data_IF_041207809700
#
_entry.id   IF_041207809700
#
_cell.length_a   1.000
_cell.length_b   1.000
_cell.length_c   1.000
_cell.angle_alpha   90.00
_cell.angle_beta   90.00
_cell.angle_gamma   90.00
#
_symmetry.space_group_name_H-M   'P 1'
#
loop_
_entity.id
_entity.type
_entity.pdbx_description
1 polymer ?
#
# COMPACT_ATOMS: atom_id res chain seq x y z
N UNK A 1 54.19 2.41 -40.60
CA UNK A 1 53.12 2.90 -39.25
C UNK A 1 51.71 2.07 -40.19
N UNK A 2 51.58 0.81 -41.03
CA UNK A 2 50.92 0.78 -41.98
C UNK A 2 50.44 -0.87 -42.30
N UNK A 3 51.33 -1.34 -41.37
CA UNK A 3 51.08 -3.58 -41.40
C UNK A 3 50.47 -3.88 -40.82
N UNK A 4 49.78 -3.31 -39.44
CA UNK A 4 48.98 -3.88 -38.94
C UNK A 4 47.20 -4.05 -38.52
N UNK A 5 46.97 -3.06 -39.28
CA UNK A 5 45.70 -2.83 -39.58
C UNK A 5 45.03 -3.97 -40.47
N UNK A 6 45.56 -4.43 -41.55
CA UNK A 6 45.46 -5.14 -42.57
C UNK A 6 44.58 -6.65 -41.62
N UNK A 7 45.56 -7.04 -40.56
CA UNK A 7 44.87 -8.27 -39.74
C UNK A 7 44.07 -7.94 -38.67
N UNK A 8 43.44 -6.67 -38.43
CA UNK A 8 42.50 -6.46 -37.58
C UNK A 8 40.95 -7.17 -38.48
N UNK A 9 40.40 -7.93 -37.65
CA UNK A 9 38.62 -7.85 -38.23
C UNK A 9 37.85 -6.83 -38.15
N UNK A 10 37.52 -6.72 -39.63
CA UNK A 10 36.98 -5.12 -39.74
C UNK A 10 35.09 -6.23 -39.82
N UNK A 11 35.11 -5.84 -38.22
CA UNK A 11 33.64 -5.84 -37.37
C UNK A 11 32.25 -4.55 -38.58
N UNK A 12 31.50 -5.24 -39.14
CA UNK A 12 30.28 -3.92 -40.11
C UNK A 12 29.89 -3.38 -39.01
N UNK A 13 29.74 -2.43 -39.24
CA UNK A 13 29.58 -1.09 -38.34
C UNK A 13 27.75 -1.40 -37.52
N UNK A 14 27.06 -2.21 -38.03
CA UNK A 14 26.00 -2.60 -37.81
C UNK A 14 25.99 -3.76 -36.51
N UNK A 15 27.07 -4.46 -36.47
CA UNK A 15 27.40 -5.49 -35.29
C UNK A 15 27.96 -4.40 -34.04
N UNK A 16 28.55 -3.50 -34.49
CA UNK A 16 29.23 -2.58 -33.40
C UNK A 16 27.85 -1.92 -32.70
N UNK A 17 27.34 -1.78 -33.34
CA UNK A 17 25.82 -0.73 -33.02
C UNK A 17 24.52 -1.54 -32.18
N UNK A 18 24.78 -3.10 -33.01
CA UNK A 18 24.08 -4.00 -32.07
C UNK A 18 24.32 -4.40 -30.61
N UNK A 19 25.76 -4.24 -30.65
CA UNK A 19 26.39 -4.42 -29.13
C UNK A 19 26.12 -3.74 -28.18
N UNK A 20 25.87 -2.53 -28.59
CA UNK A 20 25.78 -1.04 -28.08
C UNK A 20 24.89 -0.89 -27.50
N UNK A 21 23.45 -0.87 -28.40
CA UNK A 21 22.25 -1.36 -28.21
C UNK A 21 21.70 -1.82 -27.23
N UNK A 22 22.15 -3.67 -27.33
CA UNK A 22 21.81 -4.30 -26.38
C UNK A 22 22.46 -4.10 -24.96
N UNK A 23 24.38 -4.06 -24.57
CA UNK A 23 24.61 -3.36 -23.61
C UNK A 23 23.40 -2.35 -23.02
N UNK A 24 23.67 -1.27 -23.55
CA UNK A 24 22.40 -0.21 -22.78
C UNK A 24 20.79 -0.76 -22.45
N UNK A 25 20.15 -1.78 -23.65
CA UNK A 25 19.26 -2.67 -23.06
C UNK A 25 19.59 -3.14 -21.39
N UNK A 26 20.55 -4.33 -21.41
CA UNK A 26 20.77 -4.49 -20.20
C UNK A 26 21.17 -3.74 -19.07
N UNK A 27 21.56 -2.59 -19.08
CA UNK A 27 21.88 -1.64 -18.19
C UNK A 27 20.98 -1.05 -17.34
N UNK A 28 19.46 -0.80 -18.85
CA UNK A 28 18.49 -0.10 -18.09
C UNK A 28 17.77 -1.30 -17.91
N UNK A 29 17.63 -2.07 -18.03
CA UNK A 29 16.78 -3.37 -17.18
C UNK A 29 17.13 -3.95 -16.24
N UNK A 30 18.45 -3.91 -16.04
CA UNK A 30 19.45 -4.60 -14.36
C UNK A 30 18.86 -3.32 -13.34
N UNK A 31 19.09 -2.10 -14.02
CA UNK A 31 18.60 -1.14 -12.96
C UNK A 31 16.82 -1.08 -12.65
N UNK A 32 16.30 -1.48 -13.54
CA UNK A 32 14.77 -1.68 -13.81
C UNK A 32 14.45 -2.05 -12.80
N UNK A 33 14.95 -3.91 -12.73
CA UNK A 33 14.98 -4.92 -12.23
C UNK A 33 15.49 -4.41 -10.74
N UNK A 34 16.94 -3.81 -10.78
CA UNK A 34 17.42 -3.41 -8.99
C UNK A 34 16.45 -2.71 -8.50
N UNK A 35 15.35 -1.97 -9.13
CA UNK A 35 14.55 -0.65 -8.37
C UNK A 35 13.49 -1.93 -7.69
N UNK A 36 12.71 -2.10 -8.48
CA UNK A 36 12.15 -3.58 -8.34
C UNK A 36 12.07 -3.97 -7.24
N UNK A 37 13.33 -4.64 -7.02
CA UNK A 37 13.89 -5.76 -6.00
C UNK A 37 14.08 -4.90 -4.92
N UNK A 38 14.23 -3.86 -4.57
CA UNK A 38 14.75 -2.97 -3.83
C UNK A 38 13.75 -2.81 -2.85
N UNK A 39 12.35 -2.02 -3.67
CA UNK A 39 11.05 -1.71 -3.22
C UNK A 39 10.08 -2.72 -2.45
N UNK A 40 10.58 -4.22 -3.20
CA UNK A 40 9.70 -5.44 -2.57
C UNK A 40 10.63 -5.85 -1.31
N UNK A 41 12.01 -5.57 -1.07
CA UNK A 41 12.56 -5.65 -0.25
C UNK A 41 12.38 -4.93 1.23
N UNK A 42 11.95 -3.60 0.76
CA UNK A 42 11.74 -2.53 2.13
C UNK A 42 10.58 -2.90 2.67
N UNK A 43 9.37 -3.38 1.86
CA UNK A 43 8.15 -3.87 2.08
C UNK A 43 7.82 -4.73 2.99
N UNK A 44 8.92 -6.30 3.44
CA UNK A 44 8.53 -7.37 3.70
C UNK A 44 8.63 -7.07 5.00
N UNK A 45 7.23 -7.72 5.93
CA UNK A 45 7.12 -7.80 7.23
C UNK A 45 6.92 -5.95 7.78
N UNK A 46 6.80 -5.58 7.08
CA UNK A 46 6.09 -3.76 7.54
C UNK A 46 4.69 -4.35 7.69
N UNK A 47 3.79 -3.65 8.45
CA UNK A 47 2.59 -3.95 9.19
C UNK A 47 1.83 -2.68 8.26
N UNK A 48 0.90 -2.92 7.58
CA UNK A 48 0.04 -1.97 6.81
C UNK A 48 -1.59 -1.69 7.59
N UNK A 49 -2.07 -1.15 7.98
CA UNK A 49 -3.37 -0.68 7.74
C UNK A 49 -3.94 0.08 6.87
N UNK A 50 -4.85 0.11 6.25
CA UNK A 50 -5.96 -0.05 5.09
C UNK A 50 -7.37 0.48 5.45
N UNK A 51 -8.04 1.85 5.55
CA UNK A 51 -8.83 2.00 5.56
C UNK A 51 -10.11 2.32 4.37
N UNK A 52 -10.74 1.57 4.43
CA UNK A 52 -11.90 1.14 3.21
C UNK A 52 -11.27 0.64 2.58
N UNK A 53 -10.60 -0.94 2.92
CA UNK A 53 -10.52 -2.45 2.33
C UNK A 53 -11.18 -3.07 1.53
N UNK A 54 -12.42 -2.43 1.79
CA UNK A 54 -14.03 -3.63 1.51
C UNK A 54 -14.01 -3.50 0.15
N UNK A 55 -13.64 -2.53 -0.67
CA UNK A 55 -13.60 -2.02 -2.32
C UNK A 55 -12.88 -1.69 -2.50
N UNK A 56 -12.85 -1.74 -3.77
CA UNK A 56 -12.20 -0.97 -5.06
C UNK A 56 -10.35 -0.41 -4.85
N UNK A 57 -10.45 0.90 -4.68
CA UNK A 57 -8.77 1.18 -4.42
C UNK A 57 -8.30 0.46 -3.06
N UNK A 58 -8.90 0.43 -2.36
CA UNK A 58 -8.54 -0.24 -0.85
C UNK A 58 -8.20 -1.72 -0.98
N UNK A 59 -9.71 -2.72 -1.72
CA UNK A 59 -8.86 -3.87 -2.20
C UNK A 59 -7.58 -4.28 -2.74
N UNK A 60 -6.97 -3.38 -3.77
CA UNK A 60 -6.21 -3.17 -4.36
C UNK A 60 -5.08 -3.08 -4.11
N UNK A 61 -5.10 -2.43 -3.57
CA UNK A 61 -3.95 -1.98 -2.11
C UNK A 61 -3.41 -2.94 -1.19
N UNK A 62 -4.65 -3.44 -0.63
CA UNK A 62 -4.57 -4.77 -0.08
C UNK A 62 -3.87 -6.07 -0.62
N UNK A 63 -4.14 -6.32 -2.09
CA UNK A 63 -4.00 -7.55 -2.49
C UNK A 63 -2.04 -7.02 -3.13
N UNK A 64 -1.84 -5.83 -3.26
CA UNK A 64 -0.09 -5.33 -3.49
C UNK A 64 0.13 -5.40 -2.04
N UNK A 65 0.00 -4.79 -1.14
CA UNK A 65 1.08 -5.34 0.01
C UNK A 65 0.87 -6.29 0.09
N UNK A 66 0.00 -7.51 0.46
CA UNK A 66 -0.04 -8.96 0.91
C UNK A 66 1.35 -9.46 -0.37
N UNK A 67 0.74 -8.85 -1.92
CA UNK A 67 2.08 -9.97 -2.67
C UNK A 67 3.38 -9.38 -2.17
N UNK A 68 3.68 -8.14 -1.99
CA UNK A 68 4.98 -7.53 -1.37
C UNK A 68 5.59 -8.12 0.40
N UNK A 69 4.81 -9.44 0.82
CA UNK A 69 5.00 -9.53 1.72
C UNK A 69 4.76 -9.37 2.76
N UNK A 70 3.67 -8.50 2.90
CA UNK A 70 3.36 -7.16 4.00
C UNK A 70 2.58 -8.12 5.44
N UNK A 71 2.17 -7.92 6.67
CA UNK A 71 1.45 -7.75 6.91
C UNK A 71 0.12 -6.87 7.32
N UNK A 72 -1.00 -7.13 6.80
CA UNK A 72 -1.88 -6.58 6.56
C UNK A 72 -3.41 -5.94 7.33
N UNK A 73 -3.76 -4.99 7.81
CA UNK A 73 -5.10 -4.98 8.59
C UNK A 73 -5.69 -4.64 7.65
N UNK A 74 -6.90 -5.21 7.40
CA UNK A 74 -7.67 -4.76 6.61
C UNK A 74 -9.25 -3.93 7.29
N UNK A 75 -9.49 -2.81 6.79
CA UNK A 75 -10.18 -2.02 8.53
C UNK A 75 -11.38 -1.25 7.61
N UNK A 76 -12.46 -1.55 7.63
CA UNK A 76 -13.61 -1.03 7.32
C UNK A 76 -14.89 -1.60 7.86
N UNK A 77 -16.29 -0.57 7.46
CA UNK A 77 -17.65 -1.08 8.22
C UNK A 77 -17.90 -2.66 8.00
N UNK A 78 -17.96 -2.94 7.19
CA UNK A 78 -18.26 -4.39 6.31
C UNK A 78 -17.45 -5.42 7.02
N UNK A 79 -17.35 -6.27 7.85
CA UNK A 79 -16.56 -7.29 8.71
C UNK A 79 -16.86 -8.48 7.63
N UNK A 80 -17.85 -8.76 6.80
CA UNK A 80 -17.96 -9.59 5.95
C UNK A 80 -17.50 -9.31 4.87
N UNK A 81 -17.64 -8.36 3.58
CA UNK A 81 -16.88 -8.39 3.00
C UNK A 81 -15.15 -8.36 3.12
N UNK A 82 -14.82 -8.00 4.29
CA UNK A 82 -13.41 -7.98 4.63
C UNK A 82 -13.00 -9.23 4.86
N UNK A 83 -13.76 -10.39 5.67
CA UNK A 83 -13.30 -11.86 5.61
C UNK A 83 -13.08 -12.37 4.51
N UNK A 84 -14.16 -11.97 3.24
CA UNK A 84 -14.07 -13.01 2.00
C UNK A 84 -13.10 -11.97 1.43
N UNK A 85 -12.46 -11.26 1.71
CA UNK A 85 -11.53 -10.33 1.05
C UNK A 85 -10.13 -11.34 1.35
N UNK A 86 -9.97 -11.16 3.04
CA UNK A 86 -8.79 -12.27 3.63
C UNK A 86 -9.24 -13.82 2.95
N UNK A 87 -9.83 -14.24 3.10
CA UNK A 87 -9.92 -15.49 2.22
C UNK A 87 -9.81 -15.88 1.05
N UNK A 88 -10.14 -14.66 -0.05
CA UNK A 88 -9.50 -14.74 -1.01
C UNK A 88 -8.18 -14.59 -1.45
N UNK A 89 -7.36 -13.75 -0.42
CA UNK A 89 -5.91 -13.60 -0.61
C UNK A 89 -5.11 -14.35 -0.10
N UNK A 90 -5.70 -14.87 1.18
CA UNK A 90 -4.83 -16.26 1.58
C UNK A 90 -4.92 -17.66 0.61
N UNK A 91 -5.92 -17.84 -0.14
CA UNK A 91 -6.02 -18.71 -0.93
C UNK A 91 -5.34 -18.62 -2.34
N UNK A 92 -5.97 -17.12 -2.81
CA UNK A 92 -4.72 -17.04 -4.27
C UNK A 92 -3.53 -16.54 -4.08
N UNK A 93 -2.79 -15.88 -2.74
CA UNK A 93 -1.12 -16.04 -2.70
C UNK A 93 -0.71 -17.01 -1.98
N UNK A 94 -1.50 -17.59 -1.55
CA UNK A 94 -1.00 -19.04 -0.22
C UNK A 94 -0.06 -18.33 0.52
N UNK A 95 -0.40 -17.02 1.50
CA UNK A 95 0.28 -16.45 2.80
C UNK A 95 -0.65 -17.25 3.98
N UNK A 96 0.15 -17.01 5.11
CA UNK A 96 -0.46 -17.34 6.02
C UNK A 96 -1.68 -16.34 6.75
N UNK A 97 -2.36 -17.35 7.20
CA UNK A 97 -3.55 -16.68 7.70
C UNK A 97 -3.74 -15.50 8.61
N UNK A 98 -2.73 -16.03 9.37
CA UNK A 98 -2.31 -14.81 10.57
C UNK A 98 -1.63 -13.29 10.00
N UNK A 99 -1.28 -13.78 8.88
CA UNK A 99 -0.98 -12.21 7.61
C UNK A 99 -1.71 -11.40 7.83
N UNK A 100 -2.92 -11.48 7.27
CA UNK A 100 -3.78 -10.89 7.47
C UNK A 100 -5.11 -10.65 8.87
N UNK A 101 -5.23 -9.30 8.83
CA UNK A 101 -6.20 -9.18 10.20
C UNK A 101 -7.06 -8.50 9.34
N UNK A 102 -8.80 -9.03 10.10
CA UNK A 102 -9.54 -7.88 9.45
C UNK A 102 -10.37 -7.09 10.81
N UNK A 103 -10.87 -5.99 10.50
CA UNK A 103 -10.66 -4.85 12.10
C UNK A 103 -12.02 -3.86 11.68
N UNK A 104 -13.01 -4.18 12.42
CA UNK A 104 -14.00 -2.98 12.19
C UNK A 104 -13.74 -1.41 12.54
N UNK A 105 -14.19 -0.65 11.38
CA UNK A 105 -13.86 0.91 11.75
C UNK A 105 -14.68 1.36 11.22
N UNK A 106 -15.53 2.30 12.43
CA UNK A 106 -15.96 3.37 11.72
C UNK A 106 -15.52 5.08 11.96
N UNK A 107 -15.35 5.85 10.96
CA UNK A 107 -14.60 6.72 10.97
C UNK A 107 -15.41 8.37 11.06
N UNK A 108 -16.98 7.87 10.90
CA UNK A 108 -17.80 8.42 11.33
C UNK A 108 -17.88 8.79 13.02
N UNK A 109 -17.09 7.71 13.78
CA UNK A 109 -17.71 7.42 15.23
C UNK A 109 -16.20 8.13 15.74
N UNK A 110 -15.92 9.84 16.13
CA UNK A 110 -14.98 9.92 16.35
C UNK A 110 -14.34 9.52 17.40
N UNK A 111 -15.38 9.32 18.68
CA UNK A 111 -14.88 8.94 20.16
C UNK A 111 -14.62 7.36 20.01
N UNK A 112 -14.99 6.48 19.02
CA UNK A 112 -14.08 5.58 19.08
C UNK A 112 -12.99 5.20 18.56
N UNK A 113 -12.34 6.08 17.65
CA UNK A 113 -11.01 6.21 17.14
C UNK A 113 -9.54 6.42 18.12
N UNK A 114 -9.90 6.37 19.18
CA UNK A 114 -8.80 6.42 20.17
C UNK A 114 -8.62 5.25 20.35
N UNK A 115 -9.91 4.13 20.99
CA UNK A 115 -9.62 2.58 21.21
C UNK A 115 -9.24 2.08 20.15
N UNK A 116 -9.95 2.40 18.65
CA UNK A 116 -9.00 1.76 17.67
C UNK A 116 -8.13 1.89 17.28
N UNK A 117 -7.24 2.84 17.72
CA UNK A 117 -5.96 2.67 17.57
C UNK A 117 -5.04 1.73 18.30
N UNK A 118 -5.40 2.13 19.55
CA UNK A 118 -4.93 0.85 20.59
C UNK A 118 -5.26 -0.55 19.79
N UNK A 119 -6.55 -0.90 19.61
CA UNK A 119 -6.74 -1.89 19.40
C UNK A 119 -5.80 -2.33 17.72
N UNK A 120 -5.37 -1.42 16.98
CA UNK A 120 -4.88 -1.84 15.71
C UNK A 120 -3.33 -2.09 16.14
N UNK A 121 -2.88 -1.33 16.93
CA UNK A 121 -1.64 -1.34 17.42
C UNK A 121 -1.27 -3.10 17.72
N UNK A 122 -2.42 -3.27 19.04
CA UNK A 122 -2.65 -4.90 19.72
C UNK A 122 -2.20 -5.69 18.52
N UNK A 123 -2.81 -5.41 17.46
CA UNK A 123 -2.96 -6.94 16.69
C UNK A 123 -1.65 -7.17 16.35
N UNK A 124 -0.74 -6.85 15.57
CA UNK A 124 0.57 -6.96 15.38
C UNK A 124 1.86 -6.26 15.56
N UNK A 125 1.66 -5.64 17.10
CA UNK A 125 2.43 -4.93 18.13
C UNK A 125 2.61 -3.90 17.42
N UNK A 126 2.60 -3.19 16.43
CA UNK A 126 3.21 -1.80 15.77
C UNK A 126 2.45 -1.24 14.51
N UNK A 127 2.50 -0.25 14.18
CA UNK A 127 1.70 -0.27 12.09
C UNK A 127 2.98 0.60 11.97
N UNK A 128 3.22 0.10 10.93
CA UNK A 128 4.41 0.98 10.09
C UNK A 128 4.02 1.52 8.61
N UNK A 129 3.05 1.31 8.32
CA UNK A 129 2.26 2.32 7.20
C UNK A 129 0.44 2.51 7.66
N UNK A 130 0.26 3.79 7.49
CA UNK A 130 -1.48 3.72 7.51
C UNK A 130 -1.41 4.47 6.15
N UNK A 131 -2.82 3.88 5.62
CA UNK A 131 -2.98 4.05 4.36
C UNK A 131 -4.63 4.65 4.72
N UNK A 132 -4.76 6.11 5.06
CA UNK A 132 -5.91 6.93 4.43
C UNK A 132 -6.66 6.92 3.22
N UNK A 133 -7.66 5.52 2.84
CA UNK A 133 -8.48 5.34 1.67
C UNK A 133 -9.42 5.25 1.70
N UNK A 134 -10.39 5.14 3.41
CA UNK A 134 -11.62 5.50 3.38
C UNK A 134 -12.45 6.70 2.99
N UNK A 135 -13.70 6.63 2.02
CA UNK A 135 -14.20 7.88 1.34
C UNK A 135 -15.57 7.52 1.15
N UNK A 136 -16.22 8.49 1.50
CA UNK A 136 -17.99 8.10 0.58
C UNK A 136 -17.52 9.23 -0.19
N UNK A 137 -18.52 8.96 -1.31
CA UNK A 137 -19.41 10.14 -2.30
C UNK A 137 -20.77 10.20 -2.59
N UNK A 138 -20.84 11.13 -2.57
CA UNK A 138 -22.50 11.63 -2.36
C UNK A 138 -22.74 12.89 -2.81
N UNK A 139 -24.18 12.97 -3.28
CA UNK A 139 -24.95 14.66 -3.45
C UNK A 139 -25.80 14.47 -3.50
N UNK A 140 -26.77 15.90 -4.13
CA UNK A 140 -27.55 15.85 -5.12
C UNK A 140 -27.37 17.39 -6.09
N UNK A 141 -27.99 17.60 -7.09
CA UNK A 141 -27.35 19.11 -7.82
C UNK A 141 -27.55 19.95 -6.67
N UNK A 142 -26.79 20.78 -7.12
CA UNK A 142 -26.29 21.35 -5.83
C UNK A 142 -27.36 22.61 -5.17
N UNK A 143 -28.29 22.71 -5.89
CA UNK A 143 -29.71 23.38 -5.39
C UNK A 143 -30.40 22.48 -4.19
N UNK A 144 -30.61 20.83 -4.37
CA UNK A 144 -30.87 20.12 -3.99
C UNK A 144 -30.22 19.34 -2.72
N UNK A 145 -28.84 19.42 -2.92
CA UNK A 145 -27.98 18.87 -1.51
C UNK A 145 -28.40 19.49 -0.27
N UNK A 146 -28.50 18.26 0.63
CA UNK A 146 -28.70 18.78 2.24
C UNK A 146 -27.41 18.91 2.11
N UNK A 147 -27.07 20.15 2.86
CA UNK A 147 -25.57 20.52 4.51
C UNK A 147 -25.65 19.32 5.27
N UNK A 148 -26.17 18.49 5.39
CA UNK A 148 -26.10 17.28 5.78
C UNK A 148 -24.80 16.48 5.20
N UNK A 149 -24.86 15.96 3.99
CA UNK A 149 -24.72 15.16 3.10
C UNK A 149 -23.06 15.79 3.07
N UNK A 150 -22.72 17.16 2.86
CA UNK A 150 -21.29 17.34 3.46
C UNK A 150 -20.77 17.30 4.02
N UNK A 151 -21.42 17.68 5.10
CA UNK A 151 -20.85 17.47 6.74
C UNK A 151 -20.51 16.17 6.12
N UNK A 152 -21.22 15.37 6.77
CA UNK A 152 -21.02 13.75 6.45
C UNK A 152 -20.03 13.15 5.79
N UNK A 153 -19.66 13.57 4.56
CA UNK A 153 -18.61 13.56 3.80
C UNK A 153 -17.54 14.18 4.19
N UNK A 154 -17.25 15.36 4.81
CA UNK A 154 -16.57 15.60 5.53
C UNK A 154 -15.57 15.13 6.47
N UNK A 155 -16.78 14.71 7.56
CA UNK A 155 -16.84 13.86 8.55
C UNK A 155 -15.57 12.64 8.30
N UNK A 156 -16.20 11.92 7.67
CA UNK A 156 -15.38 10.59 7.10
C UNK A 156 -14.41 10.79 6.33
N UNK A 157 -14.10 11.48 5.39
CA UNK A 157 -13.22 11.63 4.11
C UNK A 157 -11.94 12.52 5.07
N UNK A 158 -12.24 13.36 5.92
CA UNK A 158 -11.55 14.57 6.57
C UNK A 158 -11.30 14.13 7.86
N UNK A 159 -12.32 14.38 8.53
CA UNK A 159 -11.93 14.26 9.94
C UNK A 159 -11.72 13.56 10.81
N UNK A 160 -12.53 11.91 9.92
CA UNK A 160 -12.57 10.57 10.83
C UNK A 160 -10.34 10.30 10.41
N UNK A 161 -10.23 10.73 8.94
CA UNK A 161 -8.67 10.60 8.55
C UNK A 161 -7.53 11.63 9.82
N UNK A 162 -8.04 12.43 9.81
CA UNK A 162 -7.29 13.39 10.94
C UNK A 162 -7.40 12.31 11.87
N UNK A 163 -8.09 12.21 12.66
CA UNK A 163 -8.41 11.56 14.08
C UNK A 163 -7.39 10.60 13.99
N UNK A 164 -8.15 9.48 13.35
CA UNK A 164 -6.85 8.40 13.42
C UNK A 164 -5.59 8.37 13.04
N UNK A 165 -4.77 9.57 11.95
CA UNK A 165 -3.72 9.88 12.05
C UNK A 165 -2.94 10.23 13.37
N UNK A 166 -3.54 11.37 13.58
CA UNK A 166 -3.52 11.79 15.35
C UNK A 166 -3.30 10.63 16.12
N UNK A 167 -4.39 9.81 16.60
CA UNK A 167 -4.17 9.29 17.39
C UNK A 167 -3.32 7.39 16.83
N UNK A 168 -3.04 7.64 16.14
CA UNK A 168 -2.27 6.21 15.68
C UNK A 168 -0.83 6.86 16.00
N UNK A 169 -0.33 8.18 15.70
CA UNK A 169 0.70 8.81 16.06
C UNK A 169 0.97 8.90 17.27
N UNK A 170 -0.01 9.61 18.04
CA UNK A 170 0.14 9.41 20.01
C UNK A 170 0.26 8.36 20.92
N UNK A 171 -0.17 7.01 20.00
CA UNK A 171 -0.07 5.51 20.59
C UNK A 171 1.22 5.37 20.43
N UNK A 172 1.76 5.19 18.98
CA UNK A 172 3.00 4.87 18.34
C UNK A 172 4.20 5.58 19.30
N UNK A 173 4.01 6.40 19.75
CA UNK A 173 4.96 7.60 21.02
C UNK A 173 5.04 7.11 21.91
N UNK A 174 4.03 6.59 22.59
CA UNK A 174 3.78 6.26 24.02
C UNK A 174 4.60 4.95 24.18
N UNK A 175 4.20 3.56 22.76
CA UNK A 175 4.68 2.78 22.81
C UNK A 175 6.47 2.76 22.86
N UNK A 176 6.99 3.78 22.45
CA UNK A 176 8.54 3.84 22.56
C UNK A 176 8.77 4.63 23.61
N UNK A 177 7.90 5.07 24.73
CA UNK A 177 8.66 5.26 25.91
C UNK A 177 8.78 4.57 26.61
N UNK A 178 7.95 3.42 26.64
CA UNK A 178 7.49 2.30 27.51
C UNK A 178 8.82 1.30 27.79
N UNK A 179 9.86 1.28 27.18
CA UNK A 179 11.13 0.42 27.43
C UNK A 179 12.40 1.26 27.73
#
# INVERSE_FOLDING_TARGET
MDSLERYLPKWPETSLQMGLTAAGAAIVSFLLLRGLFKQRKQLKGKVVVITGASSGIGEALATEFVQKGCKVILAARSIEKLKQLKEKLVSSYKIAEDSIACFFLDLEDHDAIEEACSSLLALYGKVDILVNNAGISGGDRVEKCHLQTYKKIMDINYFGQVALTKGMHYYDSLLQFTF
#
